data_IF_881648489563
#
_entry.id   IF_881648489563
#
_cell.length_a   1.000
_cell.length_b   1.000
_cell.length_c   1.000
_cell.angle_alpha   90.00
_cell.angle_beta   90.00
_cell.angle_gamma   90.00
#
_symmetry.space_group_name_H-M   'P 1'
#
loop_
_entity.id
_entity.type
_entity.pdbx_description
1 polymer ?
#
# COMPACT_ATOMS: atom_id res chain seq x y z
N UNK A 1 20.60 -0.98 -0.49
CA UNK A 1 19.58 -1.97 0.22
C UNK A 1 17.91 -1.49 -0.20
N UNK A 2 17.07 -2.27 -0.26
CA UNK A 2 15.50 -2.52 -0.30
C UNK A 2 15.23 -1.96 0.78
N UNK A 3 14.20 -0.93 0.55
CA UNK A 3 13.95 -0.09 1.59
C UNK A 3 12.81 -0.86 2.75
N UNK A 4 12.95 -1.16 3.61
CA UNK A 4 11.58 -1.33 4.91
C UNK A 4 10.71 -0.50 5.71
N UNK A 5 9.84 -0.83 5.67
CA UNK A 5 8.93 0.24 6.26
C UNK A 5 8.06 -0.56 6.92
N UNK A 6 7.50 0.23 8.23
CA UNK A 6 6.19 -0.09 9.02
C UNK A 6 5.28 0.75 9.14
N UNK A 7 3.63 0.28 9.27
CA UNK A 7 2.88 0.33 9.22
C UNK A 7 1.83 0.17 10.57
N UNK A 8 1.32 1.20 11.35
CA UNK A 8 0.95 1.06 13.03
C UNK A 8 -0.43 0.73 12.53
N UNK A 9 -1.64 -0.17 12.29
CA UNK A 9 -2.49 0.49 12.54
C UNK A 9 -3.25 0.85 14.23
N UNK A 10 -4.22 1.59 14.31
CA UNK A 10 -3.64 2.32 15.95
C UNK A 10 -4.87 2.72 16.11
N UNK A 11 -6.28 2.82 15.40
CA UNK A 11 -7.48 3.83 15.63
C UNK A 11 -7.38 4.99 15.45
N UNK A 12 -6.01 6.03 15.23
CA UNK A 12 -6.06 7.29 14.85
C UNK A 12 -6.66 7.50 13.94
N UNK A 13 -6.99 9.01 13.52
CA UNK A 13 -7.32 9.28 12.09
C UNK A 13 -6.01 9.08 11.26
N UNK A 14 -4.95 9.30 11.89
CA UNK A 14 -3.80 9.01 11.22
C UNK A 14 -2.34 8.42 12.10
N UNK A 15 -2.51 6.93 11.05
CA UNK A 15 -1.02 6.21 12.36
C UNK A 15 0.53 6.71 11.19
N UNK A 16 0.97 6.14 12.03
CA UNK A 16 2.50 6.48 11.85
C UNK A 16 2.78 5.36 10.59
N UNK A 17 3.57 5.30 9.59
CA UNK A 17 4.30 5.06 8.85
C UNK A 17 5.89 5.29 8.70
N UNK A 18 6.38 4.34 9.27
CA UNK A 18 8.01 4.29 9.54
C UNK A 18 8.81 3.36 8.22
N UNK A 19 9.92 4.56 7.80
CA UNK A 19 10.66 4.16 6.87
C UNK A 19 12.27 4.26 7.30
N UNK A 20 12.75 2.78 8.00
CA UNK A 20 13.84 2.83 8.43
C UNK A 20 15.24 3.63 7.89
N UNK A 21 15.86 4.63 8.32
CA UNK A 21 16.37 5.81 8.30
C UNK A 21 16.53 6.91 7.40
N UNK A 22 14.74 7.05 7.24
CA UNK A 22 14.01 8.07 6.46
C UNK A 22 13.24 8.84 7.11
N UNK A 23 12.71 8.22 8.35
CA UNK A 23 11.37 9.03 9.38
C UNK A 23 10.33 8.29 8.96
N UNK A 24 9.22 9.21 9.84
CA UNK A 24 8.07 8.75 10.02
C UNK A 24 7.09 9.64 9.65
N UNK A 25 5.75 9.23 8.80
CA UNK A 25 5.25 9.55 8.10
C UNK A 25 3.39 9.67 8.61
N UNK A 26 2.87 10.54 8.92
CA UNK A 26 1.76 10.56 9.19
C UNK A 26 0.91 9.74 7.73
N UNK A 27 0.15 8.59 7.92
CA UNK A 27 -0.29 7.84 6.79
C UNK A 27 -1.60 7.45 7.58
N UNK A 28 -3.02 7.10 7.05
CA UNK A 28 -4.01 5.79 7.42
C UNK A 28 -4.40 5.10 5.60
N UNK A 29 -5.16 4.57 6.88
CA UNK A 29 -5.60 3.07 5.81
C UNK A 29 -6.91 2.86 5.99
N UNK A 30 -8.10 2.51 5.50
CA UNK A 30 -9.33 2.55 5.97
C UNK A 30 -10.44 3.46 5.59
N UNK A 31 -11.62 3.48 5.56
CA UNK A 31 -12.57 5.04 6.00
C UNK A 31 -13.55 5.08 6.88
N UNK A 32 -13.85 6.54 7.12
CA UNK A 32 -15.29 6.41 7.90
C UNK A 32 -14.74 5.91 9.08
N UNK A 33 -15.60 4.90 9.91
CA UNK A 33 -15.34 4.62 11.53
C UNK A 33 -13.92 3.66 11.55
N UNK A 34 -13.48 2.86 10.22
CA UNK A 34 -12.87 2.12 10.20
C UNK A 34 -11.44 1.80 9.75
N UNK A 35 -11.30 3.23 10.11
CA UNK A 35 -9.80 4.12 9.70
C UNK A 35 -8.61 3.37 10.92
N UNK A 36 -7.63 2.80 10.42
CA UNK A 36 -6.57 2.31 10.78
C UNK A 36 -7.09 1.38 12.16
N UNK A 37 -8.01 0.59 11.65
CA UNK A 37 -8.74 -0.39 12.52
C UNK A 37 -8.12 -1.54 12.44
N UNK A 38 -7.41 -2.60 13.24
CA UNK A 38 -6.76 -3.88 12.64
C UNK A 38 -8.06 -4.62 12.49
N UNK A 39 -9.08 -4.95 13.45
CA UNK A 39 -9.92 -6.27 13.19
C UNK A 39 -11.06 -5.60 12.95
N UNK A 40 -10.96 -4.94 11.55
CA UNK A 40 -12.08 -4.35 10.58
C UNK A 40 -11.45 -4.83 9.12
N UNK A 41 -10.67 -5.36 9.04
CA UNK A 41 -9.77 -5.74 7.85
C UNK A 41 -10.62 -6.79 6.87
N UNK A 42 -11.12 -7.34 6.99
CA UNK A 42 -12.69 -7.90 5.84
C UNK A 42 -13.48 -7.43 5.41
N UNK A 43 -13.75 -5.96 5.91
CA UNK A 43 -14.54 -5.33 5.34
C UNK A 43 -14.12 -4.40 4.21
N UNK A 44 -14.75 -5.05 3.05
CA UNK A 44 -14.69 -4.35 1.82
C UNK A 44 -14.63 -3.34 1.63
N UNK A 45 -13.96 -2.44 1.24
CA UNK A 45 -13.72 -1.27 0.93
C UNK A 45 -13.48 0.22 1.82
N UNK A 46 -14.19 -0.51 3.29
CA UNK A 46 -14.06 0.19 4.20
C UNK A 46 -13.13 0.01 5.19
N UNK A 47 -12.50 -1.50 5.55
CA UNK A 47 -11.38 -1.76 6.01
C UNK A 47 -9.72 -1.77 5.74
N UNK A 48 -9.62 -1.08 6.69
CA UNK A 48 -8.46 -0.92 6.92
C UNK A 48 -6.99 -2.42 5.88
N UNK A 49 -6.33 -2.22 5.73
CA UNK A 49 -5.20 -2.79 5.01
C UNK A 49 -5.16 -4.07 5.79
N UNK A 50 -5.23 -5.21 5.47
CA UNK A 50 -4.97 -6.43 6.40
C UNK A 50 -3.27 -6.23 6.67
N UNK A 51 -3.24 -7.04 8.35
CA UNK A 51 -1.83 -6.51 8.78
C UNK A 51 -0.77 -8.07 7.48
N UNK A 52 0.32 -7.76 8.16
CA UNK A 52 1.25 -8.76 7.15
C UNK A 52 2.26 -7.92 6.72
N UNK A 53 2.80 -8.28 5.88
CA UNK A 53 4.01 -7.72 5.06
C UNK A 53 3.26 -7.76 3.16
N UNK A 54 3.75 -6.49 3.16
CA UNK A 54 3.56 -6.15 1.66
C UNK A 54 5.19 -6.04 0.92
N UNK A 55 5.19 -6.24 -0.27
CA UNK A 55 5.99 -6.06 -1.53
C UNK A 55 5.61 -4.68 -1.66
N UNK A 56 6.59 -3.77 -2.25
CA UNK A 56 6.40 -2.08 -2.64
C UNK A 56 6.92 -2.81 -3.88
N UNK A 57 6.07 -2.76 -4.93
CA UNK A 57 6.11 -3.34 -6.22
C UNK A 57 5.87 -1.78 -6.97
N UNK A 58 6.38 -1.88 -8.59
CA UNK A 58 5.63 -0.48 -9.63
C UNK A 58 4.34 -1.06 -9.94
N UNK A 59 3.61 0.20 -9.83
CA UNK A 59 1.90 -0.16 -10.20
C UNK A 59 2.02 -0.95 -11.56
N UNK A 60 1.24 -2.20 -11.55
CA UNK A 60 1.07 -2.69 -13.05
C UNK A 60 0.57 -1.88 -14.26
N UNK A 61 0.81 -1.58 -15.06
CA UNK A 61 0.24 -0.75 -15.91
C UNK A 61 -0.75 -2.03 -17.23
N UNK A 62 -1.49 -2.37 -16.67
CA UNK A 62 -2.56 -3.66 -17.47
C UNK A 62 -1.47 -4.99 -17.67
N UNK A 63 -2.38 -5.86 -17.41
CA UNK A 63 -2.33 -7.24 -17.56
C UNK A 63 -1.02 -8.18 -17.87
N UNK A 64 -1.06 -9.07 -17.43
CA UNK A 64 0.22 -10.58 -17.21
C UNK A 64 1.40 -10.34 -18.25
N UNK A 65 1.17 -9.25 -19.44
CA UNK A 65 1.89 -10.07 -20.88
C UNK A 65 2.53 -8.57 -21.16
N UNK A 66 2.51 -6.88 -20.51
CA UNK A 66 3.93 -6.11 -20.71
C UNK A 66 4.90 -6.31 -19.82
N UNK A 67 5.62 -7.12 -20.34
CA UNK A 67 7.07 -7.54 -19.63
C UNK A 67 7.83 -6.62 -20.98
N UNK A 68 8.57 -5.34 -19.64
CA UNK A 68 9.39 -4.42 -20.52
C UNK A 68 9.22 -3.95 -21.48
N UNK A 69 8.43 -3.03 -21.62
CA UNK A 69 8.82 -1.86 -22.75
C UNK A 69 7.11 -0.79 -22.43
N UNK A 70 8.21 0.67 -22.13
CA UNK A 70 7.37 1.45 -22.84
C UNK A 70 6.31 2.47 -22.65
N UNK A 71 6.59 3.73 -22.06
CA UNK A 71 6.07 5.12 -22.87
C UNK A 71 4.72 5.43 -22.41
N UNK A 72 5.33 6.70 -21.20
CA UNK A 72 4.88 7.63 -21.60
C UNK A 72 3.22 8.61 -22.18
N UNK A 73 2.48 7.78 -22.36
CA UNK A 73 1.30 7.63 -22.96
C UNK A 73 0.30 6.88 -22.37
N UNK A 74 -0.73 7.85 -21.02
CA UNK A 74 -1.63 8.10 -20.90
C UNK A 74 -2.08 9.29 -19.91
N UNK A 75 -1.51 10.27 -20.22
CA UNK A 75 -2.79 11.50 -20.82
C UNK A 75 -3.84 11.84 -19.39
N UNK A 76 -3.04 12.53 -18.55
CA UNK A 76 -3.32 13.83 -17.66
C UNK A 76 -4.14 13.60 -16.71
N UNK A 77 -5.02 12.23 -16.17
CA UNK A 77 -6.02 12.05 -15.14
C UNK A 77 -5.24 11.26 -14.71
N UNK A 78 -4.15 10.31 -15.13
CA UNK A 78 -3.57 9.40 -14.95
C UNK A 78 -2.36 9.17 -14.45
N UNK A 79 -2.13 10.50 -14.61
CA UNK A 79 -0.45 11.15 -14.57
C UNK A 79 -0.01 10.63 -12.87
N UNK A 80 -1.20 11.13 -11.84
CA UNK A 80 -0.93 11.00 -10.39
C UNK A 80 -0.94 9.50 -10.08
N UNK A 81 -2.16 8.93 -10.47
CA UNK A 81 -2.23 7.35 -10.32
C UNK A 81 -1.08 6.16 -10.74
N UNK A 82 0.00 6.54 -11.82
CA UNK A 82 1.10 6.21 -12.19
C UNK A 82 2.00 6.53 -11.37
N UNK A 83 2.47 7.10 -10.67
CA UNK A 83 3.33 7.59 -9.91
C UNK A 83 2.48 6.60 -8.24
N UNK A 84 1.62 5.82 -8.13
CA UNK A 84 1.57 5.27 -6.95
C UNK A 84 2.22 3.97 -7.07
N UNK A 85 2.38 3.14 -5.73
CA UNK A 85 3.07 1.90 -5.63
C UNK A 85 2.00 0.37 -5.86
N UNK A 86 2.35 -0.85 -6.01
CA UNK A 86 1.44 -1.48 -5.67
C UNK A 86 1.46 -2.22 -4.25
N UNK A 87 1.15 -2.43 -3.26
CA UNK A 87 1.11 -3.12 -2.17
C UNK A 87 0.45 -4.47 -2.34
N UNK A 88 1.78 -5.79 -2.39
CA UNK A 88 1.39 -6.99 -2.66
C UNK A 88 1.62 -7.80 -1.44
N UNK A 89 0.70 -8.53 -0.90
CA UNK A 89 0.74 -9.31 0.42
C UNK A 89 1.41 -10.39 0.03
N UNK A 90 2.56 -10.55 1.04
CA UNK A 90 3.71 -11.81 1.19
C UNK A 90 2.90 -12.49 1.76
N UNK A 91 1.61 -13.38 1.26
CA UNK A 91 1.09 -14.03 1.75
C UNK A 91 1.05 -16.03 1.01
N UNK A 92 2.49 -15.99 0.51
CA UNK A 92 2.72 -17.27 -0.53
C UNK A 92 2.19 -17.14 -1.48
N UNK A 93 1.01 -15.98 -2.06
CA UNK A 93 0.98 -15.77 -3.56
C UNK A 93 1.05 -14.43 -3.80
N UNK A 94 2.07 -14.13 -4.81
CA UNK A 94 2.39 -12.76 -4.95
C UNK A 94 1.37 -12.04 -6.03
N UNK A 95 0.43 -11.37 -5.72
CA UNK A 95 -0.67 -11.02 -6.64
C UNK A 95 -1.25 -9.95 -6.14
N UNK A 96 -2.13 -9.15 -6.65
CA UNK A 96 -2.79 -8.04 -6.66
C UNK A 96 -4.17 -7.81 -5.95
N UNK A 97 -4.12 -9.24 -5.10
CA UNK A 97 -5.89 -9.59 -4.37
C UNK A 97 -5.16 -10.51 -3.21
N UNK A 98 -6.15 -10.78 -2.02
CA UNK A 98 -5.99 -11.69 -1.32
C UNK A 98 -7.12 -12.16 -1.03
N UNK A 99 -7.71 -12.68 0.55
CA UNK A 99 -8.71 -13.57 1.14
C UNK A 99 -8.34 -13.13 2.56
N UNK A 100 -9.39 -12.07 2.97
CA UNK A 100 -9.51 -12.29 4.59
C UNK A 100 -10.90 -12.98 4.47
N UNK A 101 -11.11 -13.92 5.52
CA UNK A 101 -12.31 -14.10 6.06
C UNK A 101 -13.63 -14.73 4.82
N UNK A 102 -12.53 -14.80 3.76
CA UNK A 102 -13.27 -15.73 2.69
C UNK A 102 -13.99 -14.07 1.67
N UNK A 103 -13.20 -12.94 2.36
CA UNK A 103 -13.65 -11.45 1.27
C UNK A 103 -12.64 -11.47 0.71
N UNK A 104 -12.76 -11.07 -0.38
CA UNK A 104 -11.55 -11.15 -1.73
C UNK A 104 -11.29 -8.99 -1.22
N UNK A 105 -10.05 -8.63 -1.04
CA UNK A 105 -9.59 -7.48 -0.73
C UNK A 105 -8.47 -7.84 -2.29
N UNK A 106 -7.91 -6.56 -2.24
CA UNK A 106 -6.84 -6.07 -3.10
C UNK A 106 -6.45 -4.57 -3.45
N UNK A 107 -6.06 -4.58 -4.92
CA UNK A 107 -5.40 -3.48 -5.64
C UNK A 107 -4.73 -2.62 -4.50
N UNK A 108 -4.45 -2.65 -3.28
CA UNK A 108 -3.52 -1.80 -2.15
C UNK A 108 -2.89 -1.10 -2.36
N UNK A 109 -2.62 0.29 -2.52
CA UNK A 109 -1.35 0.80 -3.12
C UNK A 109 -1.01 1.76 -1.68
N UNK A 110 0.06 2.27 -2.28
CA UNK A 110 0.64 3.50 -1.21
C UNK A 110 0.81 4.81 -2.37
N UNK A 111 -0.07 5.72 -2.06
CA UNK A 111 -0.61 6.82 -2.71
C UNK A 111 -0.70 8.47 -1.97
N UNK A 112 -0.81 9.42 -2.30
CA UNK A 112 -1.10 10.37 -1.57
C UNK A 112 -2.68 10.67 -1.47
N UNK A 113 -2.98 11.51 -0.19
CA UNK A 113 -4.09 11.65 -0.41
C UNK A 113 -4.85 12.48 -1.47
N UNK A 114 -5.91 11.88 -2.04
CA UNK A 114 -7.24 12.64 -3.02
C UNK A 114 -8.07 13.07 -2.95
N UNK A 115 -8.55 14.19 -3.67
CA UNK A 115 -9.30 15.10 -3.55
C UNK A 115 -10.70 14.34 -2.50
N UNK A 116 -10.96 12.87 -2.60
CA UNK A 116 -12.23 12.69 -1.83
C UNK A 116 -11.28 11.55 -0.33
N UNK A 117 -10.33 11.91 -0.24
CA UNK A 117 -9.74 11.36 0.89
C UNK A 117 -10.03 9.73 1.24
N UNK A 118 -9.99 9.03 -0.03
CA UNK A 118 -10.34 7.72 -0.23
C UNK A 118 -9.34 7.05 0.44
N UNK A 119 -9.27 5.63 1.01
CA UNK A 119 -7.81 4.70 0.97
C UNK A 119 -8.39 3.60 0.49
N UNK A 120 -9.75 2.80 0.91
CA UNK A 120 -11.07 1.74 0.82
C UNK A 120 -9.32 0.32 0.87
N UNK A 121 -8.66 0.39 1.51
CA UNK A 121 -7.60 -0.04 2.46
C UNK A 121 -6.34 -0.57 1.97
N UNK A 122 -6.33 0.92 1.17
CA UNK A 122 -4.55 1.70 0.72
C UNK A 122 -3.62 1.76 1.93
N UNK A 123 -2.47 1.85 1.92
CA UNK A 123 -1.57 3.18 2.86
C UNK A 123 -2.50 4.40 2.32
N UNK A 124 -2.40 5.30 2.55
CA UNK A 124 -2.71 6.47 2.29
C UNK A 124 -1.95 7.69 3.38
N UNK A 125 -1.17 8.66 2.11
CA UNK A 125 0.16 9.40 2.76
C UNK A 125 -1.18 10.82 3.35
N UNK A 126 -0.95 11.42 4.61
CA UNK A 126 -2.00 12.53 4.46
C UNK A 126 -0.73 13.76 4.15
N UNK A 127 0.20 13.55 3.46
CA UNK A 127 0.46 15.20 2.10
C UNK A 127 1.13 14.39 1.48
N UNK A 128 1.29 15.45 0.27
CA UNK A 128 1.04 15.27 -1.12
C UNK A 128 2.80 14.94 -0.83
N UNK A 129 3.61 15.84 -0.20
CA UNK A 129 4.97 16.37 -0.20
C UNK A 129 5.92 14.74 0.32
N UNK A 130 5.06 14.34 1.78
CA UNK A 130 5.44 12.96 2.24
C UNK A 130 5.35 12.21 1.76
N UNK A 131 4.61 11.89 0.62
CA UNK A 131 4.32 10.73 -0.35
C UNK A 131 5.48 11.07 -1.64
N UNK A 132 5.90 12.16 -2.02
CA UNK A 132 6.73 12.37 -3.24
C UNK A 132 7.99 12.07 -2.51
N UNK A 133 8.53 12.72 -1.47
CA UNK A 133 9.84 12.08 -0.68
C UNK A 133 9.76 10.90 -0.23
N UNK A 134 9.58 10.08 0.02
CA UNK A 134 9.18 8.53 0.19
C UNK A 134 9.27 7.70 -1.35
N UNK A 135 8.74 8.25 -2.39
CA UNK A 135 8.86 8.21 -3.64
C UNK A 135 9.84 7.94 -4.17
N UNK A 136 10.81 9.19 -4.19
CA UNK A 136 12.17 9.46 -4.39
C UNK A 136 12.86 8.69 -4.07
N UNK A 137 12.54 7.86 -2.97
CA UNK A 137 14.08 7.59 -2.39
C UNK A 137 13.32 6.30 -2.59
N UNK A 138 12.40 5.37 -2.67
CA UNK A 138 11.70 4.21 -3.17
C UNK A 138 12.88 4.02 -4.43
N UNK A 139 12.56 4.56 -5.50
CA UNK A 139 12.99 5.18 -6.83
C UNK A 139 14.31 4.96 -7.16
N UNK A 140 15.24 5.58 -5.92
CA UNK A 140 16.67 5.67 -5.87
C UNK A 140 17.29 4.08 -5.29
N UNK A 141 16.62 3.42 -4.77
CA UNK A 141 16.83 2.24 -4.06
C UNK A 141 17.14 1.10 -4.87
N UNK A 142 18.13 0.46 -4.56
CA UNK A 142 18.10 -1.08 -5.79
C UNK A 142 16.74 -1.57 -5.41
N UNK A 143 16.21 -2.41 -6.13
CA UNK A 143 15.62 -3.44 -6.11
C UNK A 143 15.60 -4.74 -5.58
N UNK A 144 15.15 -5.79 -5.07
CA UNK A 144 15.23 -7.33 -5.31
C UNK A 144 14.15 -7.80 -5.76
N UNK A 145 14.48 -8.77 -6.60
CA UNK A 145 13.16 -9.68 -6.87
C UNK A 145 12.51 -10.88 -5.88
N UNK A 146 11.27 -10.73 -6.28
CA UNK A 146 10.46 -11.23 -5.31
C UNK A 146 10.25 -12.47 -5.52
N UNK A 147 10.59 -13.54 -4.52
CA UNK A 147 10.64 -14.95 -4.36
C UNK A 147 10.01 -15.83 -5.29
N UNK A 148 10.31 -16.47 -5.98
CA UNK A 148 9.43 -17.36 -6.94
C UNK A 148 8.30 -16.24 -8.01
N UNK A 149 9.14 -15.38 -8.08
CA UNK A 149 8.72 -14.35 -9.29
C UNK A 149 9.69 -13.67 -10.03
N UNK A 150 9.39 -12.85 -11.15
CA UNK A 150 10.10 -12.32 -12.26
C UNK A 150 9.78 -10.86 -11.26
N UNK A 151 8.88 -10.15 -10.18
CA UNK A 151 9.00 -9.17 -10.17
C UNK A 151 9.62 -8.05 -9.00
N UNK A 152 10.37 -7.13 -9.58
CA UNK A 152 11.08 -6.22 -8.78
C UNK A 152 10.42 -5.65 -7.56
N UNK A 153 10.75 -5.65 -6.35
CA UNK A 153 10.28 -4.83 -5.31
C UNK A 153 10.90 -3.83 -4.85
N UNK A 154 10.81 -2.37 -4.49
CA UNK A 154 11.68 -1.56 -4.17
C UNK A 154 12.00 -1.52 -2.47
N UNK A 155 11.62 -2.10 -1.78
CA UNK A 155 11.17 -2.34 -0.51
C UNK A 155 10.16 -3.13 0.01
N UNK A 156 9.59 -3.23 1.63
CA UNK A 156 8.60 -4.05 1.96
C UNK A 156 7.92 -2.97 3.31
N UNK A 157 6.69 -3.17 3.26
CA UNK A 157 5.69 -2.78 4.20
C UNK A 157 5.51 -3.96 5.40
N UNK A 158 5.56 -3.85 6.83
CA UNK A 158 4.89 -4.46 7.79
C UNK A 158 4.05 -3.73 8.44
N UNK A 159 3.02 -3.80 8.20
CA UNK A 159 1.40 -3.83 8.52
C UNK A 159 1.54 -4.37 9.86
N UNK A 160 1.57 -3.54 10.77
CA UNK A 160 1.80 -4.33 12.87
C UNK A 160 -0.50 -3.26 12.93
N UNK A 161 -0.53 -4.48 13.65
CA UNK A 161 -2.02 -4.24 14.48
C UNK A 161 -2.24 -5.36 15.45
N UNK A 162 -2.54 -4.91 16.11
CA UNK A 162 -3.49 -6.38 17.18
C UNK A 162 -4.71 -5.57 18.02
N UNK A 163 -5.60 -6.81 16.69
CA UNK A 163 -7.17 -6.84 17.42
C UNK A 163 -7.38 -7.66 16.43
N UNK A 164 -8.33 -8.60 16.87
CA UNK A 164 -9.53 -9.51 16.44
C UNK A 164 -10.69 -8.61 16.45
N UNK A 165 -11.57 -7.51 16.91
CA UNK A 165 -12.64 -7.81 17.30
C UNK A 165 -12.88 -6.16 16.39
N UNK A 166 -13.92 -6.39 15.56
CA UNK A 166 -14.56 -4.82 14.79
C UNK A 166 -15.47 -4.46 15.96
N UNK A 167 -16.27 -3.40 16.28
CA UNK A 167 -16.89 -3.07 16.31
C UNK A 167 -17.72 -2.80 15.48
N UNK A 168 -19.13 -2.81 15.61
CA UNK A 168 -20.74 -2.37 15.13
C UNK A 168 -20.95 -1.10 14.85
N UNK A 169 -20.99 -0.71 13.55
CA UNK A 169 -21.34 0.85 13.39
C UNK A 169 -22.47 1.17 13.96
#
# INVERSE_FOLDING_TARGET
>A
MAMNGKFYLNKAQFAPLDFSGVGRFPAFSGMDGFRNQPGCTYLKNDGAIPTGRYWIVARPVGGYRTRFRETLASVFNSNIRSQWFGLYRDDGTIDDFTFIDGVKRGNFRLHPMGPNRESKGCITMSRSTDFSMIRNMLLATSTVIIPGTDLAAYGTIEVVGYEDYCPAL
#
